data_IF_706818007120
#
_entry.id   IF_706818007120
#
_cell.length_a   1.000
_cell.length_b   1.000
_cell.length_c   1.000
_cell.angle_alpha   90.00
_cell.angle_beta   90.00
_cell.angle_gamma   90.00
#
_symmetry.space_group_name_H-M   'P 1'
#
loop_
_entity.id
_entity.type
_entity.pdbx_description
1 polymer ?
#
# COMPACT_ATOMS: atom_id res chain seq x y z
N UNK A 1 -12.37 -11.93 81.07
CA UNK A 1 -11.92 -12.84 79.78
C UNK A 1 -12.11 -13.19 78.64
N UNK A 2 -13.43 -13.87 78.97
CA UNK A 2 -14.04 -14.88 77.71
C UNK A 2 -14.78 -14.25 76.59
N UNK A 3 -15.09 -12.97 76.76
CA UNK A 3 -15.33 -12.06 75.72
C UNK A 3 -14.64 -11.80 74.78
N UNK A 4 -13.48 -11.07 74.86
CA UNK A 4 -12.15 -10.79 74.52
C UNK A 4 -11.56 -12.03 73.56
N UNK A 5 -11.99 -12.95 74.34
CA UNK A 5 -10.61 -14.37 73.85
C UNK A 5 -12.15 -14.99 72.56
N UNK A 6 -13.39 -14.57 72.04
CA UNK A 6 -14.10 -15.15 71.50
C UNK A 6 -13.94 -14.10 70.60
N UNK A 7 -13.46 -13.02 70.50
CA UNK A 7 -14.04 -11.68 69.39
C UNK A 7 -11.99 -11.42 69.05
N UNK A 8 -10.94 -12.14 69.40
CA UNK A 8 -9.68 -12.30 69.13
C UNK A 8 -9.93 -13.46 68.09
N UNK A 9 -10.66 -14.62 68.60
CA UNK A 9 -10.61 -15.89 68.12
C UNK A 9 -11.36 -15.66 66.65
N UNK A 10 -12.87 -14.90 66.56
CA UNK A 10 -13.31 -14.27 65.63
C UNK A 10 -12.26 -13.41 64.31
N UNK A 11 -11.57 -12.19 64.60
CA UNK A 11 -10.70 -11.58 64.26
C UNK A 11 -9.52 -12.39 63.69
N UNK A 12 -8.97 -13.35 64.27
CA UNK A 12 -7.86 -14.49 63.64
C UNK A 12 -8.72 -15.16 62.57
N UNK A 13 -9.95 -15.55 62.55
CA UNK A 13 -10.60 -16.55 61.82
C UNK A 13 -10.61 -15.50 60.26
N UNK A 14 -10.78 -14.98 60.42
CA UNK A 14 -10.99 -13.50 59.33
C UNK A 14 -9.53 -13.77 58.98
N UNK A 15 -8.72 -13.24 59.50
CA UNK A 15 -7.39 -12.74 59.46
C UNK A 15 -6.77 -14.24 58.87
N UNK A 16 -6.97 -15.59 58.80
CA UNK A 16 -6.48 -16.43 58.09
C UNK A 16 -7.64 -17.19 56.81
N UNK A 17 -8.97 -16.38 56.81
CA UNK A 17 -9.53 -16.94 55.68
C UNK A 17 -8.92 -15.96 54.79
N UNK A 18 -8.95 -14.05 54.92
CA UNK A 18 -8.16 -13.66 54.03
C UNK A 18 -6.97 -13.63 53.49
N UNK A 19 -6.35 -14.38 54.42
CA UNK A 19 -5.07 -15.35 54.26
C UNK A 19 -4.94 -16.20 53.26
N UNK A 20 -6.37 -17.30 53.43
CA UNK A 20 -5.91 -18.01 52.48
C UNK A 20 -6.44 -17.50 51.06
N UNK A 21 -7.47 -16.84 50.94
CA UNK A 21 -8.19 -16.24 50.12
C UNK A 21 -6.77 -15.22 48.98
N UNK A 22 -6.30 -14.58 49.79
CA UNK A 22 -4.86 -14.31 49.09
C UNK A 22 -3.82 -14.79 48.79
N UNK A 23 -3.71 -16.30 49.27
CA UNK A 23 -2.85 -16.75 49.22
C UNK A 23 -3.26 -17.80 47.86
N UNK A 24 -4.08 -17.87 47.40
CA UNK A 24 -5.71 -18.81 46.33
C UNK A 24 -5.13 -17.46 45.01
N UNK A 25 -5.36 -16.06 45.29
CA UNK A 25 -4.92 -15.71 44.59
C UNK A 25 -3.93 -15.35 43.58
N UNK A 26 -2.81 -15.34 45.03
CA UNK A 26 -1.60 -15.30 44.30
C UNK A 26 -0.76 -16.86 43.86
N UNK A 27 -1.88 -17.69 43.59
CA UNK A 27 -0.99 -19.35 42.92
C UNK A 27 -2.33 -18.83 41.28
N UNK A 28 -3.37 -18.23 41.28
CA UNK A 28 -3.96 -18.30 39.94
C UNK A 28 -3.14 -17.19 39.27
N UNK A 29 -2.39 -16.32 39.51
CA UNK A 29 -1.66 -15.27 39.30
C UNK A 29 -0.72 -15.37 38.72
N UNK A 30 0.37 -16.51 39.92
CA UNK A 30 1.56 -17.39 39.60
C UNK A 30 1.58 -18.16 38.45
N UNK A 31 0.10 -19.26 38.50
CA UNK A 31 -0.19 -19.78 36.76
C UNK A 31 -0.21 -19.25 35.68
N UNK A 32 -1.29 -17.63 36.21
CA UNK A 32 -1.51 -17.12 34.84
C UNK A 32 -0.15 -16.36 34.18
N UNK A 33 0.68 -16.21 34.93
CA UNK A 33 1.94 -15.98 34.35
C UNK A 33 3.14 -16.93 33.87
N UNK A 34 2.82 -18.15 34.58
CA UNK A 34 3.29 -19.26 33.64
C UNK A 34 2.76 -19.43 32.57
N UNK A 35 1.73 -19.50 32.05
CA UNK A 35 0.62 -19.89 31.31
C UNK A 35 1.01 -18.45 29.81
N UNK A 36 1.50 -16.98 30.71
CA UNK A 36 1.67 -16.33 29.53
C UNK A 36 2.87 -16.57 28.96
N UNK A 37 3.78 -17.20 29.91
CA UNK A 37 5.70 -17.15 29.47
C UNK A 37 5.41 -17.95 28.66
N UNK A 38 5.06 -19.24 28.42
CA UNK A 38 4.59 -20.30 27.80
C UNK A 38 4.19 -20.04 26.54
N UNK A 39 2.86 -19.17 26.48
CA UNK A 39 2.49 -18.82 25.36
C UNK A 39 3.33 -17.58 24.09
N UNK A 40 4.33 -16.80 24.92
CA UNK A 40 5.02 -15.91 24.46
C UNK A 40 6.43 -16.74 24.27
N UNK A 41 6.37 -17.83 24.66
CA UNK A 41 8.16 -18.56 24.47
C UNK A 41 7.72 -19.57 23.09
N UNK A 42 6.30 -19.96 22.85
CA UNK A 42 5.48 -20.96 21.88
C UNK A 42 5.75 -19.92 20.60
N UNK A 43 5.00 -18.88 21.00
CA UNK A 43 4.85 -17.55 19.90
C UNK A 43 6.49 -16.76 18.95
N UNK A 44 7.41 -16.49 19.53
CA UNK A 44 8.64 -16.62 19.73
C UNK A 44 9.42 -17.60 18.83
N UNK A 45 8.98 -19.09 19.10
CA UNK A 45 9.12 -20.00 19.16
C UNK A 45 8.83 -20.29 17.16
N UNK A 46 7.22 -19.84 16.93
CA UNK A 46 6.90 -20.07 15.48
C UNK A 46 7.90 -18.49 14.71
N UNK A 47 7.29 -18.09 15.39
CA UNK A 47 7.90 -16.54 14.47
C UNK A 47 9.60 -17.02 14.21
N UNK A 48 10.19 -17.30 14.90
CA UNK A 48 12.19 -18.00 15.01
C UNK A 48 11.71 -18.94 13.73
N UNK A 49 11.01 -19.68 13.52
CA UNK A 49 11.17 -21.51 12.81
C UNK A 49 10.59 -20.84 11.30
N UNK A 50 9.62 -19.81 11.42
CA UNK A 50 8.99 -18.81 10.19
C UNK A 50 10.11 -18.24 9.52
N UNK A 51 10.98 -17.30 9.97
CA UNK A 51 11.89 -16.47 9.91
C UNK A 51 13.24 -17.41 9.29
N UNK A 52 13.23 -18.35 10.35
CA UNK A 52 14.51 -19.10 9.78
C UNK A 52 14.02 -20.52 8.04
N UNK A 53 12.49 -20.70 7.99
CA UNK A 53 12.39 -21.07 7.15
C UNK A 53 12.21 -20.26 5.46
N UNK A 54 11.93 -19.20 6.17
CA UNK A 54 11.96 -17.49 4.97
C UNK A 54 13.39 -17.54 4.45
N UNK A 55 14.44 -17.56 5.25
CA UNK A 55 15.99 -17.31 4.97
C UNK A 55 16.15 -19.00 3.76
N UNK A 56 15.90 -19.89 4.65
CA UNK A 56 16.25 -21.16 4.02
C UNK A 56 15.70 -21.20 2.60
N UNK A 57 14.78 -20.23 1.89
CA UNK A 57 13.85 -20.12 0.64
C UNK A 57 14.60 -19.59 0.10
N UNK A 58 15.05 -18.44 0.47
CA UNK A 58 15.86 -17.47 -0.43
C UNK A 58 17.06 -17.91 -0.68
N UNK A 59 17.99 -18.67 0.81
CA UNK A 59 19.15 -18.97 -0.04
C UNK A 59 19.10 -20.21 -1.12
N UNK A 60 17.78 -20.64 -1.28
CA UNK A 60 17.71 -21.92 -1.90
C UNK A 60 17.28 -20.85 -3.67
N UNK A 61 17.15 -20.05 -3.73
CA UNK A 61 16.87 -19.44 -4.70
C UNK A 61 17.40 -18.63 -5.03
N UNK A 62 18.27 -17.39 -4.15
CA UNK A 62 19.97 -17.19 -4.23
C UNK A 62 21.01 -18.31 -5.19
N UNK A 63 21.18 -19.30 -4.51
CA UNK A 63 21.36 -20.30 -4.88
C UNK A 63 21.40 -20.71 -6.51
N UNK A 64 20.45 -20.99 -6.68
CA UNK A 64 19.49 -21.29 -7.75
C UNK A 64 20.12 -20.24 -9.09
N UNK A 65 19.94 -18.83 -8.54
CA UNK A 65 20.04 -17.71 -9.63
C UNK A 65 21.61 -17.20 -10.14
N UNK A 66 22.94 -17.72 -8.82
CA UNK A 66 23.80 -18.10 -8.88
C UNK A 66 24.56 -18.98 -9.78
N UNK A 67 23.52 -20.37 -9.58
CA UNK A 67 23.77 -21.18 -10.79
C UNK A 67 23.65 -20.91 -12.36
N UNK A 68 22.28 -20.00 -12.48
CA UNK A 68 21.86 -19.50 -13.79
C UNK A 68 22.82 -18.45 -14.40
N UNK A 69 23.37 -17.58 -13.60
CA UNK A 69 24.63 -16.50 -14.08
C UNK A 69 25.57 -17.21 -14.78
N UNK A 70 25.90 -18.36 -13.49
CA UNK A 70 27.32 -19.49 -14.33
C UNK A 70 27.24 -19.72 -15.50
N UNK A 71 25.91 -20.32 -16.00
CA UNK A 71 25.65 -21.03 -16.84
C UNK A 71 25.69 -20.01 -18.31
N UNK A 72 24.92 -18.72 -17.85
CA UNK A 72 25.23 -17.60 -18.83
C UNK A 72 26.36 -16.97 -19.15
N UNK A 73 27.40 -17.03 -18.17
CA UNK A 73 29.18 -17.03 -18.19
C UNK A 73 29.41 -17.64 -18.90
N UNK A 74 29.13 -18.93 -19.33
CA UNK A 74 30.28 -19.82 -19.84
C UNK A 74 29.43 -19.89 -20.96
N UNK A 75 28.50 -19.39 -21.55
CA UNK A 75 27.49 -19.65 -23.07
C UNK A 75 28.40 -18.35 -23.61
N UNK A 76 28.29 -16.97 -22.67
CA UNK A 76 28.81 -16.12 -23.24
C UNK A 76 30.39 -16.27 -23.71
N UNK A 77 31.45 -16.87 -22.64
CA UNK A 77 32.49 -17.17 -23.20
C UNK A 77 32.59 -17.98 -24.40
N UNK A 78 31.90 -18.79 -24.65
CA UNK A 78 31.98 -20.03 -26.04
C UNK A 78 31.42 -18.89 -27.38
N UNK A 79 30.29 -18.23 -26.68
CA UNK A 79 29.84 -17.18 -28.17
C UNK A 79 30.50 -16.07 -28.46
N UNK A 80 31.79 -16.04 -27.71
CA UNK A 80 33.15 -14.83 -27.78
C UNK A 80 33.95 -15.39 -28.77
N UNK A 81 34.24 -16.70 -28.54
CA UNK A 81 34.89 -17.97 -28.86
C UNK A 81 35.01 -17.94 -30.22
N UNK A 82 33.73 -18.66 -30.78
CA UNK A 82 32.83 -18.78 -31.45
C UNK A 82 32.89 -17.63 -32.64
N UNK A 83 32.60 -16.42 -32.10
CA UNK A 83 32.46 -15.26 -32.72
C UNK A 83 33.80 -14.18 -33.76
N UNK A 84 35.25 -15.05 -32.68
CA UNK A 84 36.53 -14.57 -32.69
C UNK A 84 36.93 -15.72 -33.85
N UNK A 85 36.72 -17.12 -34.00
CA UNK A 85 36.55 -17.92 -35.01
C UNK A 85 35.94 -17.64 -36.35
N UNK A 86 34.81 -17.54 -36.33
CA UNK A 86 33.90 -16.55 -36.92
C UNK A 86 34.28 -15.73 -37.64
N UNK A 87 35.26 -14.87 -37.54
CA UNK A 87 36.07 -13.44 -38.01
C UNK A 87 37.20 -14.37 -38.95
N UNK A 88 38.19 -15.12 -38.18
CA UNK A 88 39.09 -15.92 -38.52
C UNK A 88 39.06 -16.82 -40.00
N UNK A 89 38.23 -17.61 -40.20
CA UNK A 89 37.54 -18.46 -41.22
C UNK A 89 37.21 -17.84 -41.93
N UNK A 90 35.96 -16.19 -41.96
CA UNK A 90 35.93 -15.33 -43.07
C UNK A 90 36.84 -14.51 -43.79
N UNK A 91 37.90 -14.26 -42.95
CA UNK A 91 39.13 -13.54 -43.41
C UNK A 91 39.62 -14.87 -44.31
N UNK A 92 39.97 -15.76 -43.91
CA UNK A 92 40.64 -17.22 -44.88
C UNK A 92 40.19 -17.49 -46.05
N UNK A 93 38.69 -17.68 -46.11
CA UNK A 93 37.83 -17.82 -47.49
C UNK A 93 38.07 -16.63 -48.53
N UNK A 94 37.95 -15.31 -47.93
CA UNK A 94 38.15 -14.08 -48.34
C UNK A 94 39.96 -13.93 -49.05
N UNK A 95 40.41 -14.32 -48.51
CA UNK A 95 42.41 -14.72 -48.58
C UNK A 95 42.37 -15.71 -49.90
N UNK A 96 41.50 -16.61 -49.52
CA UNK A 96 41.46 -18.48 -50.73
C UNK A 96 40.48 -17.64 -51.73
N UNK A 97 39.78 -16.35 -51.85
CA UNK A 97 38.99 -16.52 -53.11
C UNK A 97 39.75 -15.09 -53.61
N UNK A 98 40.36 -14.39 -53.08
CA UNK A 98 41.28 -13.39 -53.92
C UNK A 98 42.50 -14.24 -54.82
N UNK A 99 42.90 -15.27 -54.00
CA UNK A 99 44.05 -16.02 -54.31
C UNK A 99 44.24 -16.61 -55.66
N UNK A 100 42.40 -17.74 -55.34
CA UNK A 100 42.17 -18.29 -56.78
C UNK A 100 41.73 -17.25 -57.97
N UNK A 101 41.34 -15.85 -57.70
CA UNK A 101 41.09 -15.17 -58.60
C UNK A 101 42.41 -13.97 -59.03
N UNK A 102 43.53 -14.59 -58.73
CA UNK A 102 44.68 -14.06 -59.30
C UNK A 102 45.08 -15.24 -59.91
N UNK A 103 45.22 -16.04 -59.34
CA UNK A 103 45.61 -17.55 -60.32
C UNK A 103 44.56 -17.94 -61.85
N UNK A 104 43.66 -17.83 -61.66
CA UNK A 104 42.66 -17.56 -63.06
C UNK A 104 42.91 -16.53 -63.53
N UNK A 105 43.15 -15.38 -63.40
CA UNK A 105 43.17 -14.56 -64.44
C UNK A 105 45.24 -14.62 -64.92
N UNK A 106 45.80 -15.07 -63.93
CA UNK A 106 47.30 -15.30 -64.80
C UNK A 106 47.34 -16.53 -65.61
N UNK A 107 46.19 -17.38 -65.48
CA UNK A 107 45.73 -18.48 -66.29
C UNK A 107 45.27 -18.07 -67.74
N UNK A 108 44.25 -17.17 -67.81
CA UNK A 108 43.90 -16.80 -68.72
C UNK A 108 44.65 -16.07 -69.87
N UNK A 109 45.55 -15.13 -68.85
CA UNK A 109 46.84 -14.21 -69.93
C UNK A 109 47.77 -15.15 -70.43
N UNK A 110 48.03 -16.21 -69.85
CA UNK A 110 48.86 -17.56 -70.30
C UNK A 110 48.49 -18.12 -71.68
N UNK A 111 46.71 -18.77 -71.28
CA UNK A 111 46.43 -19.17 -72.87
C UNK A 111 46.05 -17.84 -73.60
N UNK A 112 45.71 -16.99 -73.89
CA UNK A 112 45.70 -15.73 -74.59
C UNK A 112 47.42 -16.03 -75.12
N UNK A 113 48.22 -15.77 -74.50
CA UNK A 113 49.41 -15.60 -75.24
C UNK A 113 49.95 -16.71 -75.88
N UNK A 114 49.30 -17.98 -75.44
CA UNK A 114 49.34 -19.43 -75.89
C UNK A 114 48.83 -19.41 -77.72
N UNK A 115 47.63 -19.01 -77.36
CA UNK A 115 46.54 -18.79 -78.64
C UNK A 115 47.18 -17.97 -79.75
N UNK A 116 47.41 -16.88 -79.16
CA UNK A 116 48.04 -15.84 -79.74
C UNK A 116 49.74 -16.25 -81.07
N UNK A 117 50.03 -16.58 -79.83
CA UNK A 117 51.29 -17.44 -80.84
C UNK A 117 51.26 -18.48 -81.17
N UNK A 118 50.26 -19.56 -81.15
CA UNK A 118 49.36 -20.56 -82.26
C UNK A 118 49.31 -20.15 -83.16
N UNK A 119 48.27 -19.30 -83.14
CA UNK A 119 47.73 -18.23 -84.70
C UNK A 119 48.38 -17.86 -85.74
N UNK A 120 49.63 -16.91 -84.90
CA UNK A 120 50.63 -16.55 -85.97
C UNK A 120 51.54 -17.19 -86.52
N UNK A 121 51.68 -18.65 -85.68
CA UNK A 121 52.59 -19.32 -86.21
C UNK A 121 51.74 -20.11 -87.66
N UNK A 122 50.44 -20.63 -87.03
CA UNK A 122 49.75 -21.25 -88.19
C UNK A 122 49.17 -20.12 -89.35
N UNK A 123 49.09 -19.01 -89.20
CA UNK A 123 48.96 -18.00 -90.38
C UNK A 123 50.34 -18.18 -91.02
N UNK A 124 51.77 -18.51 -90.68
CA UNK A 124 52.84 -17.85 -91.26
C UNK A 124 52.93 -19.06 -92.04
N UNK A 125 52.45 -20.55 -91.76
CA UNK A 125 52.86 -22.02 -92.24
C UNK A 125 51.61 -21.91 -94.30
N UNK A 126 50.69 -21.50 -93.50
CA UNK A 126 49.62 -21.31 -94.28
C UNK A 126 50.13 -20.62 -95.69
N UNK A 127 50.71 -19.18 -94.95
CA UNK A 127 50.71 -17.97 -96.33
C UNK A 127 51.66 -18.99 -97.07
N UNK A 128 52.91 -19.71 -96.24
CA UNK A 128 53.99 -20.28 -96.98
C UNK A 128 53.72 -21.54 -97.91
N UNK A 129 52.67 -21.96 -97.63
CA UNK A 129 52.04 -23.29 -98.25
C UNK A 129 50.90 -22.85 -99.72
N UNK A 130 50.36 -21.73 -99.14
CA UNK A 130 49.44 -21.08 -100.59
C UNK A 130 50.65 -20.36 -101.60
N UNK A 131 51.51 -19.54 -101.42
CA UNK A 131 52.42 -18.96 -102.45
C UNK A 131 52.97 -20.36 -103.08
N UNK A 132 53.52 -21.85 -102.36
CA UNK A 132 53.98 -22.23 -103.07
C UNK A 132 52.82 -23.76 -103.72
N UNK A 133 52.23 -23.05 -103.37
CA UNK A 133 50.75 -23.65 -104.45
C UNK A 133 50.29 -22.92 -105.69
N UNK A 134 50.48 -21.66 -105.57
CA UNK A 134 50.37 -20.77 -106.67
C UNK A 134 50.86 -20.88 -107.53
N UNK A 135 52.67 -20.81 -107.31
CA UNK A 135 53.18 -20.66 -108.10
C UNK A 135 53.54 -22.01 -109.02
N UNK A 136 53.62 -23.27 -108.30
CA UNK A 136 53.02 -24.15 -108.98
C UNK A 136 51.79 -24.48 -109.99
N UNK A 137 50.42 -24.06 -109.45
CA UNK A 137 49.35 -23.68 -110.28
C UNK A 137 49.49 -22.99 -111.33
N UNK A 138 50.41 -21.39 -111.58
CA UNK A 138 50.62 -20.99 -112.43
C UNK A 138 51.55 -21.35 -113.22
N UNK A 139 52.67 -21.96 -112.90
CA UNK A 139 53.37 -22.89 -113.93
C UNK A 139 52.85 -23.73 -114.74
N UNK A 140 51.83 -24.67 -114.20
CA UNK A 140 51.09 -25.78 -115.00
C UNK A 140 50.36 -25.36 -115.81
N UNK A 141 49.58 -23.81 -115.35
CA UNK A 141 48.31 -23.62 -116.05
C UNK A 141 49.33 -22.61 -117.58
N UNK A 142 49.79 -21.78 -117.42
CA UNK A 142 50.80 -20.85 -117.95
C UNK A 142 51.51 -22.29 -119.32
N UNK A 143 51.89 -23.54 -118.76
CA UNK A 143 52.29 -24.30 -119.98
C UNK A 143 51.56 -25.54 -120.69
N UNK A 144 50.31 -25.11 -120.14
CA UNK A 144 48.88 -25.70 -120.54
C UNK A 144 48.25 -25.10 -121.45
N UNK A 145 48.03 -23.79 -121.28
CA UNK A 145 47.32 -22.81 -121.95
C UNK A 145 48.14 -22.68 -123.21
N UNK A 146 49.38 -22.96 -123.65
CA UNK A 146 50.21 -22.08 -124.83
C UNK A 146 49.99 -23.94 -125.34
N UNK A 147 49.78 -24.99 -125.05
CA UNK A 147 49.40 -26.39 -126.03
C UNK A 147 48.09 -26.19 -126.71
N UNK A 148 47.02 -24.93 -126.37
CA UNK A 148 45.75 -24.94 -126.92
C UNK A 148 46.13 -24.44 -128.20
N UNK A 149 44.39 -24.86 -128.93
CA UNK A 149 44.37 -24.80 -130.30
C UNK A 149 43.09 -23.46 -130.00
N UNK A 150 42.78 -22.65 -131.22
CA UNK A 150 41.87 -21.64 -130.78
C UNK A 150 40.25 -22.15 -130.13
N UNK A 151 39.81 -22.52 -130.71
CA UNK A 151 39.12 -23.60 -129.87
C UNK A 151 38.77 -24.32 -128.19
N UNK A 152 39.75 -24.32 -128.07
CA UNK A 152 40.09 -24.34 -126.64
C UNK A 152 40.24 -23.53 -125.93
N UNK A 153 40.76 -22.44 -126.70
CA UNK A 153 41.00 -21.06 -125.65
C UNK A 153 39.54 -20.51 -125.36
N UNK A 154 39.06 -20.70 -126.17
CA UNK A 154 37.17 -19.83 -126.21
C UNK A 154 36.58 -20.94 -124.92
N UNK A 155 36.93 -22.42 -125.03
CA UNK A 155 36.24 -23.32 -124.20
C UNK A 155 36.77 -22.49 -122.52
N UNK A 156 38.03 -22.35 -122.51
CA UNK A 156 38.83 -22.28 -121.63
C UNK A 156 38.13 -20.82 -120.54
N UNK A 157 38.15 -19.69 -121.38
CA UNK A 157 37.65 -18.60 -121.23
C UNK A 157 35.91 -18.54 -120.91
N UNK A 158 35.27 -19.38 -121.54
CA UNK A 158 34.29 -20.00 -120.75
C UNK A 158 33.90 -20.16 -119.42
N UNK A 159 34.84 -21.31 -119.34
CA UNK A 159 35.39 -22.26 -118.32
C UNK A 159 35.91 -21.20 -116.83
N UNK A 160 36.36 -20.10 -117.24
CA UNK A 160 37.07 -18.99 -116.08
C UNK A 160 35.60 -18.29 -116.25
N UNK A 161 35.02 -17.96 -116.49
CA UNK A 161 33.34 -17.11 -116.62
C UNK A 161 32.46 -18.01 -115.76
N UNK A 162 32.46 -19.05 -116.12
CA UNK A 162 31.80 -20.42 -115.65
C UNK A 162 31.98 -20.46 -113.52
N UNK A 163 33.74 -20.65 -113.46
CA UNK A 163 34.38 -20.68 -112.79
C UNK A 163 34.56 -19.56 -111.31
N UNK A 164 34.26 -18.01 -112.42
CA UNK A 164 33.95 -17.42 -111.26
C UNK A 164 32.62 -16.96 -110.97
N UNK A 165 31.31 -17.48 -111.92
CA UNK A 165 30.00 -17.62 -111.29
C UNK A 165 29.57 -18.66 -109.93
N UNK A 166 30.33 -19.67 -110.48
CA UNK A 166 30.58 -21.01 -109.42
C UNK A 166 31.08 -20.45 -107.98
N UNK A 167 32.00 -19.65 -108.34
CA UNK A 167 32.54 -19.16 -106.92
C UNK A 167 32.20 -18.04 -105.75
N UNK A 168 31.49 -17.14 -106.96
CA UNK A 168 30.39 -16.48 -106.02
C UNK A 168 29.35 -16.98 -105.55
N UNK A 169 28.04 -18.17 -105.87
CA UNK A 169 27.77 -18.53 -105.34
C UNK A 169 27.67 -19.63 -104.51
N UNK A 170 29.51 -20.07 -104.40
CA UNK A 170 29.87 -20.82 -103.25
C UNK A 170 30.11 -19.85 -101.98
N UNK A 171 30.61 -18.29 -102.35
CA UNK A 171 30.75 -17.27 -101.46
C UNK A 171 28.95 -17.20 -100.86
N UNK A 172 28.30 -16.80 -101.22
CA UNK A 172 26.77 -16.80 -101.05
C UNK A 172 26.31 -18.00 -100.32
N UNK A 173 26.38 -18.88 -100.49
CA UNK A 173 26.23 -20.20 -99.99
C UNK A 173 26.72 -20.26 -98.81
N UNK A 174 28.36 -20.13 -98.54
CA UNK A 174 29.13 -20.25 -97.15
C UNK A 174 28.65 -18.87 -96.40
N UNK A 175 28.41 -17.48 -96.60
CA UNK A 175 27.41 -16.80 -96.26
C UNK A 175 25.77 -16.94 -95.52
N UNK A 176 25.57 -17.38 -96.22
CA UNK A 176 23.75 -18.11 -96.45
C UNK A 176 24.18 -19.14 -94.94
N UNK A 177 25.05 -20.04 -95.20
CA UNK A 177 25.24 -20.69 -94.06
C UNK A 177 25.69 -20.18 -92.31
N UNK A 178 26.93 -19.75 -92.85
CA UNK A 178 26.77 -18.44 -91.56
C UNK A 178 26.08 -18.37 -90.75
N UNK A 179 24.92 -17.07 -91.42
CA UNK A 179 23.93 -16.51 -91.40
C UNK A 179 22.76 -17.32 -90.81
N UNK A 180 22.85 -18.77 -91.47
CA UNK A 180 21.53 -19.70 -90.45
C UNK A 180 22.55 -20.40 -89.25
N UNK A 181 23.46 -20.21 -88.78
CA UNK A 181 24.33 -21.05 -87.88
C UNK A 181 23.89 -19.85 -86.88
N UNK A 182 24.51 -18.61 -86.77
CA UNK A 182 24.46 -17.85 -85.80
C UNK A 182 22.73 -17.66 -85.29
N UNK A 183 21.88 -17.44 -86.64
CA UNK A 183 20.30 -17.41 -86.37
C UNK A 183 19.88 -18.85 -85.42
N UNK A 184 20.41 -20.41 -85.55
CA UNK A 184 20.74 -21.46 -84.72
C UNK A 184 20.72 -21.00 -84.03
N UNK A 185 22.11 -20.46 -83.24
CA UNK A 185 22.67 -20.07 -82.16
C UNK A 185 22.14 -18.56 -81.40
N UNK A 186 21.33 -17.91 -81.72
CA UNK A 186 20.57 -16.95 -80.87
C UNK A 186 19.13 -17.59 -80.73
N UNK A 187 18.83 -18.54 -81.86
CA UNK A 187 17.46 -18.80 -80.99
C UNK A 187 17.20 -20.25 -79.72
N UNK A 188 18.58 -20.95 -79.75
CA UNK A 188 19.10 -21.38 -78.48
C UNK A 188 19.41 -20.51 -77.41
N UNK A 189 19.76 -19.29 -77.71
CA UNK A 189 20.01 -18.41 -76.26
C UNK A 189 18.75 -18.43 -75.23
N UNK A 190 17.59 -17.13 -76.95
CA UNK A 190 16.60 -16.91 -76.37
C UNK A 190 15.65 -17.92 -75.82
N UNK A 191 15.70 -19.60 -76.33
CA UNK A 191 15.13 -20.43 -75.80
C UNK A 191 15.89 -20.26 -74.29
N UNK A 192 16.66 -20.63 -73.63
CA UNK A 192 17.29 -20.44 -72.70
C UNK A 192 17.00 -19.33 -71.88
N UNK A 193 16.91 -18.08 -72.04
CA UNK A 193 16.73 -16.84 -72.15
C UNK A 193 15.44 -16.74 -70.88
N UNK A 194 14.07 -17.77 -72.27
CA UNK A 194 12.65 -17.63 -71.68
C UNK A 194 12.52 -18.53 -70.78
N UNK A 195 12.97 -19.87 -70.81
CA UNK A 195 13.13 -20.87 -69.63
C UNK A 195 13.40 -20.06 -68.37
N UNK A 196 14.95 -19.64 -68.01
CA UNK A 196 15.40 -19.06 -67.33
C UNK A 196 14.13 -17.85 -66.52
N UNK A 197 13.84 -17.64 -67.36
CA UNK A 197 12.56 -15.75 -66.86
C UNK A 197 10.76 -16.82 -66.53
N UNK A 198 10.99 -17.87 -67.31
CA UNK A 198 9.54 -18.53 -66.84
C UNK A 198 10.12 -19.12 -65.67
N UNK A 199 11.19 -19.97 -65.22
CA UNK A 199 11.21 -20.43 -63.67
C UNK A 199 11.48 -18.92 -63.00
N UNK A 200 12.11 -18.07 -63.10
CA UNK A 200 12.34 -16.68 -62.19
C UNK A 200 10.43 -16.30 -61.93
N UNK A 201 9.69 -16.07 -62.78
CA UNK A 201 8.65 -16.10 -63.03
C UNK A 201 7.36 -16.63 -61.57
N UNK A 202 7.97 -18.08 -62.14
CA UNK A 202 6.75 -18.99 -61.25
C UNK A 202 7.42 -18.77 -59.98
N UNK A 203 8.38 -18.99 -59.55
CA UNK A 203 9.09 -18.63 -58.20
C UNK A 203 8.90 -17.29 -57.15
N UNK A 204 8.99 -16.21 -58.52
CA UNK A 204 8.26 -15.12 -57.77
C UNK A 204 6.63 -15.16 -57.07
N UNK A 205 5.94 -15.78 -58.01
CA UNK A 205 4.30 -16.03 -58.31
C UNK A 205 4.31 -16.57 -56.92
N UNK A 206 5.01 -17.81 -56.55
CA UNK A 206 4.98 -18.90 -55.44
C UNK A 206 5.10 -17.74 -54.31
N UNK A 207 6.02 -17.17 -54.06
CA UNK A 207 7.06 -16.33 -53.05
C UNK A 207 5.71 -15.16 -52.92
N UNK A 208 4.99 -14.57 -53.61
CA UNK A 208 4.02 -13.46 -53.31
C UNK A 208 2.79 -14.43 -53.01
N UNK A 209 2.37 -15.42 -53.04
CA UNK A 209 1.14 -15.90 -52.77
C UNK A 209 1.26 -16.53 -51.04
N UNK A 210 2.41 -17.03 -50.74
CA UNK A 210 3.24 -17.18 -49.62
C UNK A 210 2.68 -16.34 -48.71
N UNK A 211 3.54 -14.99 -49.47
CA UNK A 211 3.39 -13.67 -48.67
C UNK A 211 2.14 -13.04 -48.22
N UNK A 212 1.31 -12.97 -49.33
CA UNK A 212 -0.31 -13.37 -49.29
C UNK A 212 -0.96 -13.60 -48.07
N UNK A 213 -0.51 -15.07 -48.35
CA UNK A 213 -1.58 -15.86 -47.01
C UNK A 213 -1.32 -16.00 -45.66
N UNK A 214 0.46 -15.59 -45.46
CA UNK A 214 0.78 -14.94 -44.07
C UNK A 214 0.14 -13.41 -43.85
N UNK A 215 0.06 -12.62 -44.67
CA UNK A 215 -0.32 -11.45 -44.70
C UNK A 215 -2.09 -11.43 -44.00
N UNK A 216 -2.83 -12.60 -45.07
CA UNK A 216 -4.12 -13.00 -44.28
C UNK A 216 -4.60 -13.67 -43.06
N UNK A 217 -3.17 -13.99 -43.09
CA UNK A 217 -3.48 -15.12 -41.49
C UNK A 217 -3.16 -13.62 -40.50
N UNK A 218 -2.32 -12.96 -40.62
CA UNK A 218 -1.75 -12.01 -39.70
C UNK A 218 -3.31 -11.13 -39.22
N UNK A 219 -3.79 -10.30 -40.43
CA UNK A 219 -4.75 -9.73 -40.71
C UNK A 219 -6.18 -10.11 -39.54
N UNK A 220 -6.42 -11.37 -40.10
CA UNK A 220 -6.82 -12.31 -39.16
C UNK A 220 -6.89 -12.43 -37.73
N UNK A 221 -5.50 -12.37 -37.28
CA UNK A 221 -5.16 -12.52 -36.47
C UNK A 221 -5.34 -10.90 -35.28
N UNK A 222 -4.99 -9.81 -36.21
CA UNK A 222 -5.62 -8.51 -35.53
C UNK A 222 -7.25 -8.24 -35.22
N UNK A 223 -7.76 -8.97 -36.06
CA UNK A 223 -9.32 -8.97 -35.99
C UNK A 223 -9.28 -9.46 -34.67
N UNK A 224 -9.39 -10.70 -34.54
CA UNK A 224 -9.76 -11.03 -33.24
C UNK A 224 -8.98 -10.65 -32.19
N UNK A 225 -7.88 -10.16 -32.00
CA UNK A 225 -7.53 -9.25 -31.12
C UNK A 225 -8.21 -7.90 -31.09
N UNK A 226 -8.71 -6.92 -31.87
CA UNK A 226 -9.60 -6.14 -31.58
C UNK A 226 -10.97 -5.85 -30.83
N UNK A 227 -11.25 -7.08 -31.58
CA UNK A 227 -12.62 -8.06 -31.54
C UNK A 227 -13.06 -8.09 -29.87
N UNK A 228 -11.74 -8.69 -29.11
CA UNK A 228 -10.84 -8.96 -27.73
C UNK A 228 -11.04 -7.75 -27.09
N UNK A 229 -10.30 -7.15 -27.68
CA UNK A 229 -10.03 -5.31 -26.91
C UNK A 229 -11.32 -4.99 -26.95
N UNK A 230 -12.24 -4.91 -27.68
CA UNK A 230 -13.29 -4.27 -27.97
C UNK A 230 -14.48 -4.55 -27.06
N UNK A 231 -14.54 -5.65 -26.65
CA UNK A 231 -15.35 -6.73 -25.74
C UNK A 231 -14.90 -6.52 -24.37
N UNK A 232 -13.56 -6.26 -24.12
CA UNK A 232 -12.67 -5.97 -22.91
C UNK A 232 -12.92 -4.62 -22.55
N UNK A 233 -12.89 -3.77 -23.29
CA UNK A 233 -13.15 -2.55 -23.26
C UNK A 233 -14.70 -1.84 -22.67
N UNK A 234 -16.08 -2.78 -22.92
CA UNK A 234 -17.19 -2.23 -22.98
C UNK A 234 -17.17 -3.07 -21.66
N UNK A 235 -17.11 -4.20 -21.43
CA UNK A 235 -16.92 -4.60 -19.85
C UNK A 235 -16.56 -3.71 -18.73
N UNK A 236 -15.39 -3.33 -19.12
CA UNK A 236 -14.88 -2.56 -17.78
C UNK A 236 -15.62 -1.00 -18.00
N UNK A 237 -16.10 -0.42 -19.06
CA UNK A 237 -17.15 0.88 -19.11
C UNK A 237 -17.75 0.48 -18.08
N UNK A 238 -18.78 -0.54 -18.22
CA UNK A 238 -19.93 -1.33 -17.60
C UNK A 238 -19.58 -1.71 -16.56
N UNK A 239 -18.61 -2.15 -15.87
CA UNK A 239 -18.37 -2.46 -14.90
C UNK A 239 -17.93 -0.99 -13.97
N UNK A 240 -17.22 0.16 -14.66
CA UNK A 240 -16.95 1.26 -14.32
C UNK A 240 -18.15 1.95 -14.01
N UNK A 241 -19.31 1.94 -14.81
CA UNK A 241 -20.31 2.71 -14.58
C UNK A 241 -21.67 2.29 -13.25
N UNK A 242 -21.12 0.90 -13.64
CA UNK A 242 -22.24 -0.19 -12.52
C UNK A 242 -21.35 0.62 -10.80
N UNK A 243 -20.05 0.26 -10.49
CA UNK A 243 -19.60 0.85 -9.63
C UNK A 243 -19.70 2.27 -9.39
N UNK A 244 -19.73 2.94 -10.26
CA UNK A 244 -19.97 4.84 -9.94
C UNK A 244 -21.53 4.82 -9.55
N UNK A 245 -22.25 3.96 -10.12
CA UNK A 245 -23.66 4.16 -9.84
C UNK A 245 -23.92 3.68 -8.12
N UNK A 246 -23.19 2.57 -8.10
CA UNK A 246 -23.42 2.28 -6.69
C UNK A 246 -22.80 3.33 -5.46
N UNK A 247 -21.71 3.48 -5.62
CA UNK A 247 -21.24 4.40 -5.04
C UNK A 247 -21.91 6.04 -4.69
N UNK A 248 -22.89 6.23 -5.66
CA UNK A 248 -23.41 7.04 -5.71
C UNK A 248 -24.61 7.20 -4.56
N UNK A 249 -25.46 5.71 -5.10
CA UNK A 249 -26.60 5.32 -4.14
C UNK A 249 -25.96 5.13 -2.41
N UNK A 250 -24.87 5.28 -2.33
CA UNK A 250 -24.13 4.36 -1.23
C UNK A 250 -24.27 6.26 -0.50
N UNK A 251 -23.23 6.74 -1.23
CA UNK A 251 -23.05 8.36 -0.58
C UNK A 251 -24.46 8.71 -0.04
N UNK A 252 -25.85 8.68 -1.06
CA UNK A 252 -26.56 9.61 -0.85
C UNK A 252 -27.36 8.74 0.42
N UNK A 253 -27.22 7.33 1.09
CA UNK A 253 -28.09 6.54 2.28
C UNK A 253 -27.04 7.42 2.99
N UNK A 254 -25.69 7.25 2.73
CA UNK A 254 -24.86 8.01 4.12
C UNK A 254 -25.26 9.33 4.57
N UNK A 255 -25.82 10.26 3.63
CA UNK A 255 -25.75 11.82 3.78
C UNK A 255 -27.03 11.38 4.38
N UNK A 256 -27.84 11.16 4.01
CA UNK A 256 -29.42 10.89 5.23
C UNK A 256 -29.35 10.03 6.18
N UNK A 257 -27.91 9.29 6.95
CA UNK A 257 -27.70 8.98 8.17
C UNK A 257 -26.91 9.96 8.65
N UNK A 258 -26.24 10.54 8.48
CA UNK A 258 -25.34 11.80 8.40
C UNK A 258 -26.32 12.53 9.46
N UNK A 259 -27.77 13.66 8.27
CA UNK A 259 -28.43 14.14 9.00
C UNK A 259 -29.43 13.51 9.58
N UNK A 260 -29.43 12.78 9.75
CA UNK A 260 -30.57 11.84 10.84
C UNK A 260 -29.97 11.91 12.38
N UNK A 261 -28.63 11.79 12.27
CA UNK A 261 -27.43 11.43 13.43
C UNK A 261 -27.52 12.99 14.01
N UNK A 262 -27.18 14.17 12.99
CA UNK A 262 -27.18 15.28 13.38
C UNK A 262 -28.32 16.13 14.21
N UNK A 263 -29.23 15.48 13.55
CA UNK A 263 -30.88 16.01 14.33
C UNK A 263 -30.94 15.24 15.47
N UNK A 264 -30.52 14.18 15.89
CA UNK A 264 -30.60 13.49 17.14
C UNK A 264 -29.56 14.50 18.19
N UNK A 265 -28.17 14.47 17.46
CA UNK A 265 -27.74 14.88 18.46
C UNK A 265 -28.18 16.37 18.81
N UNK A 266 -28.61 17.08 18.19
CA UNK A 266 -29.12 18.31 18.02
C UNK A 266 -30.41 18.46 19.27
N UNK A 267 -30.93 17.42 18.93
CA UNK A 267 -32.45 17.26 20.09
C UNK A 267 -31.73 16.55 21.41
N UNK A 268 -30.30 16.04 21.15
CA UNK A 268 -29.72 15.29 23.08
C UNK A 268 -29.01 16.52 23.37
N UNK A 269 -27.99 17.19 22.36
CA UNK A 269 -27.80 18.91 23.35
C UNK A 269 -28.89 19.96 24.21
N UNK A 270 -29.73 19.94 23.32
CA UNK A 270 -31.35 20.63 23.89
C UNK A 270 -31.64 19.97 24.97
N UNK A 271 -31.48 18.34 25.31
CA UNK A 271 -31.95 17.80 26.38
C UNK A 271 -30.62 18.30 27.88
N UNK A 272 -29.72 18.06 27.12
CA UNK A 272 -28.55 18.23 28.38
C UNK A 272 -28.54 20.23 28.15
N UNK A 273 -29.02 20.86 28.06
CA UNK A 273 -28.86 22.15 28.27
C UNK A 273 -29.89 22.48 29.02
N UNK A 274 -31.26 21.37 28.80
CA UNK A 274 -32.32 21.22 30.15
C UNK A 274 -32.11 20.88 31.18
N UNK A 275 -31.36 19.87 31.13
CA UNK A 275 -30.29 19.07 32.54
C UNK A 275 -29.69 20.28 33.23
N UNK A 276 -28.81 20.95 32.41
CA UNK A 276 -28.13 21.72 32.89
C UNK A 276 -28.44 22.98 33.86
N UNK A 277 -29.27 23.23 33.18
CA UNK A 277 -30.36 24.55 33.47
C UNK A 277 -31.13 24.34 35.20
N UNK A 278 -32.17 22.77 35.05
CA UNK A 278 -32.19 22.35 36.02
C UNK A 278 -31.21 22.12 37.20
N UNK A 279 -29.85 21.82 37.27
CA UNK A 279 -28.62 21.21 37.71
C UNK A 279 -28.50 22.69 38.55
N UNK A 280 -28.40 23.91 37.96
CA UNK A 280 -27.95 24.98 38.30
C UNK A 280 -28.65 25.44 39.34
N UNK A 281 -30.53 25.39 38.64
CA UNK A 281 -31.52 25.89 39.22
C UNK A 281 -31.45 25.29 41.50
N UNK A 282 -31.35 24.16 41.18
CA UNK A 282 -31.22 23.39 42.11
C UNK A 282 -29.73 23.95 43.32
N UNK A 283 -28.96 23.90 42.22
CA UNK A 283 -27.37 24.79 42.86
C UNK A 283 -28.09 26.27 43.75
N UNK A 284 -28.71 26.79 42.77
CA UNK A 284 -29.04 28.02 43.43
C UNK A 284 -30.21 28.11 44.36
N UNK A 285 -31.31 27.07 44.69
CA UNK A 285 -32.12 26.94 45.57
C UNK A 285 -31.28 26.22 46.83
N UNK A 286 -30.00 25.39 46.53
CA UNK A 286 -29.57 24.99 47.83
C UNK A 286 -28.54 26.36 48.59
N UNK A 287 -28.05 27.07 47.36
CA UNK A 287 -27.54 27.94 47.83
C UNK A 287 -27.89 29.03 48.80
N UNK A 288 -29.00 29.50 48.26
CA UNK A 288 -29.89 30.16 49.33
C UNK A 288 -30.40 29.82 50.54
N UNK A 289 -30.92 28.61 50.10
CA UNK A 289 -31.34 27.79 51.66
C UNK A 289 -30.01 27.97 52.60
N UNK A 290 -29.02 27.66 52.52
CA UNK A 290 -27.49 27.47 53.10
C UNK A 290 -27.14 29.01 53.52
N UNK A 291 -27.52 30.04 52.78
CA UNK A 291 -27.54 31.47 53.18
C UNK A 291 -28.45 31.70 54.62
N UNK A 292 -29.52 31.49 53.91
CA UNK A 292 -30.75 31.31 55.04
C UNK A 292 -30.74 30.84 56.29
N UNK A 293 -29.62 29.51 56.17
CA UNK A 293 -29.56 29.46 57.09
C UNK A 293 -28.44 29.79 58.26
N UNK A 294 -27.55 30.09 57.61
CA UNK A 294 -26.01 30.83 58.27
C UNK A 294 -26.62 32.48 58.67
N UNK A 295 -27.75 32.91 58.11
CA UNK A 295 -28.21 34.23 58.52
C UNK A 295 -28.60 33.72 59.56
N UNK A 296 -29.66 33.03 59.61
CA UNK A 296 -30.58 32.38 61.57
C UNK A 296 -29.54 32.01 62.21
N UNK A 297 -28.80 31.20 61.64
CA UNK A 297 -27.43 31.11 62.86
C UNK A 297 -26.73 32.78 63.71
N UNK A 298 -26.34 33.71 62.52
CA UNK A 298 -26.16 34.42 63.02
C UNK A 298 -26.74 35.62 63.90
N UNK A 299 -28.31 35.40 63.18
CA UNK A 299 -29.23 35.93 64.35
C UNK A 299 -29.43 35.62 65.89
N UNK A 300 -29.24 34.13 65.77
CA UNK A 300 -29.79 33.39 66.77
C UNK A 300 -28.37 33.95 67.78
N UNK A 301 -26.81 34.03 67.39
CA UNK A 301 -26.01 34.59 67.96
C UNK A 301 -26.09 35.44 68.77
N UNK A 302 -26.96 36.96 67.71
CA UNK A 302 -26.62 37.87 68.34
C UNK A 302 -27.86 37.75 69.66
N UNK A 303 -28.74 37.40 69.66
CA UNK A 303 -29.75 37.79 70.55
C UNK A 303 -29.48 36.28 71.69
N UNK A 304 -28.72 35.70 71.51
CA UNK A 304 -27.89 34.66 72.51
C UNK A 304 -26.97 36.05 73.59
N UNK A 305 -26.16 36.49 72.18
CA UNK A 305 -25.34 37.50 72.96
C UNK A 305 -26.37 39.12 73.98
N UNK A 306 -27.49 39.33 73.09
CA UNK A 306 -28.42 40.17 73.72
C UNK A 306 -29.23 39.67 75.01
N UNK A 307 -29.48 38.37 75.13
CA UNK A 307 -30.25 37.99 76.10
C UNK A 307 -29.45 37.30 77.28
N UNK A 308 -27.93 37.22 77.25
CA UNK A 308 -27.00 37.11 78.23
C UNK A 308 -26.81 38.22 78.88
N UNK A 309 -26.55 39.33 77.93
CA UNK A 309 -26.40 40.76 78.63
C UNK A 309 -27.25 41.67 79.30
N UNK A 310 -28.64 41.20 78.86
CA UNK A 310 -30.03 41.72 79.67
C UNK A 310 -30.35 40.98 80.24
N UNK A 311 -29.80 39.50 80.55
CA UNK A 311 -29.93 39.04 82.11
C UNK A 311 -28.87 39.40 83.24
N UNK A 312 -27.64 39.43 82.92
CA UNK A 312 -26.99 40.08 83.52
C UNK A 312 -27.24 41.65 84.63
N UNK A 313 -27.84 42.28 83.04
CA UNK A 313 -27.52 43.87 83.72
C UNK A 313 -29.30 43.84 84.91
N UNK A 314 -30.12 42.99 84.55
CA UNK A 314 -31.61 42.11 85.29
C UNK A 314 -30.78 41.74 86.53
N UNK A 315 -30.35 40.81 86.59
CA UNK A 315 -29.50 40.02 87.74
C UNK A 315 -28.79 41.65 88.61
N UNK A 316 -28.22 41.76 87.84
CA UNK A 316 -27.59 43.18 88.69
C UNK A 316 -28.30 44.25 89.47
N UNK A 317 -29.53 44.52 88.63
CA UNK A 317 -30.37 45.64 89.18
C UNK A 317 -30.74 45.12 90.06
N UNK A 318 -31.74 43.33 90.07
CA UNK A 318 -32.13 42.69 91.09
C UNK A 318 -31.30 42.58 91.94
N UNK A 319 -30.11 42.29 92.23
CA UNK A 319 -29.30 42.06 93.46
C UNK A 319 -28.73 43.50 94.07
N UNK A 320 -28.60 44.29 93.34
CA UNK A 320 -28.29 45.77 93.98
C UNK A 320 -29.73 46.33 94.67
N UNK A 321 -31.18 46.01 94.07
CA UNK A 321 -32.36 46.38 94.71
C UNK A 321 -32.58 45.67 96.22
N UNK A 322 -32.41 44.17 95.74
CA UNK A 322 -32.19 43.53 97.41
C UNK A 322 -31.28 44.29 98.17
N UNK A 323 -29.99 44.45 98.01
CA UNK A 323 -28.60 45.08 98.65
C UNK A 323 -29.52 46.53 98.95
N UNK A 324 -29.96 47.26 98.93
CA UNK A 324 -31.01 48.16 99.09
C UNK A 324 -32.55 48.08 100.20
N UNK A 325 -33.16 46.64 99.58
CA UNK A 325 -33.95 46.44 101.09
C UNK A 325 -33.46 46.17 101.89
N UNK A 326 -32.20 45.25 102.15
CA UNK A 326 -31.79 44.85 103.17
C UNK A 326 -31.36 45.92 104.35
N UNK A 327 -30.61 47.03 103.42
CA UNK A 327 -30.35 48.19 104.05
C UNK A 327 -31.18 49.17 104.99
N UNK A 328 -32.68 48.97 104.24
CA UNK A 328 -33.66 49.19 104.75
C UNK A 328 -34.35 48.58 106.12
N UNK A 329 -33.84 47.22 105.90
CA UNK A 329 -34.11 46.52 107.37
C UNK A 329 -35.05 45.85 106.94
N UNK A 330 -35.99 45.05 105.58
CA UNK A 330 -36.51 44.79 105.27
C UNK A 330 -36.57 43.21 105.08
N UNK A 331 -35.04 43.06 104.75
CA UNK A 331 -35.14 41.78 103.71
C UNK A 331 -33.58 41.14 104.59
N UNK A 332 -32.63 40.33 104.41
CA UNK A 332 -31.44 39.65 104.74
C UNK A 332 -30.41 40.29 103.52
N UNK A 333 -29.69 40.47 103.86
CA UNK A 333 -28.74 40.90 103.19
C UNK A 333 -28.06 39.53 102.26
N UNK A 334 -28.50 39.79 100.69
CA UNK A 334 -28.22 38.91 99.75
C UNK A 334 -26.56 38.69 99.49
N UNK A 335 -26.42 36.76 99.19
CA UNK A 335 -25.22 36.03 99.30
C UNK A 335 -24.09 37.22 97.87
N UNK A 336 -22.89 37.90 98.28
CA UNK A 336 -22.16 38.49 97.42
C UNK A 336 -22.29 37.78 96.21
N UNK A 337 -22.55 38.47 95.16
CA UNK A 337 -22.70 38.05 93.68
C UNK A 337 -21.89 38.98 92.45
N UNK A 338 -20.85 37.72 91.79
CA UNK A 338 -19.98 38.87 90.82
C UNK A 338 -20.68 38.71 89.82
N UNK A 339 -20.31 39.88 89.21
CA UNK A 339 -21.05 40.40 88.07
C UNK A 339 -19.55 40.68 86.40
N UNK A 340 -18.36 39.92 87.01
CA UNK A 340 -16.97 39.98 85.94
C UNK A 340 -16.58 38.55 86.29
N UNK A 341 -16.33 38.52 84.65
CA UNK A 341 -15.91 36.98 84.40
C UNK A 341 -14.49 36.44 85.14
N UNK A 342 -14.73 36.57 85.97
CA UNK A 342 -13.47 35.57 87.10
C UNK A 342 -13.35 34.08 87.31
N UNK A 343 -12.57 33.85 86.74
CA UNK A 343 -12.66 32.02 87.33
C UNK A 343 -12.72 31.28 88.87
N UNK A 344 -12.28 32.59 89.52
CA UNK A 344 -11.90 32.15 90.35
C UNK A 344 -13.28 32.08 91.34
N UNK A 345 -14.44 32.77 91.12
CA UNK A 345 -15.47 33.33 91.92
C UNK A 345 -16.90 32.14 92.21
N UNK A 346 -16.84 31.06 93.17
CA UNK A 346 -18.24 30.64 93.58
C UNK A 346 -19.71 31.02 93.72
N UNK A 347 -19.95 32.33 93.23
CA UNK A 347 -21.33 32.48 93.27
C UNK A 347 -21.02 33.92 91.99
N UNK A 348 -21.28 33.78 90.88
CA UNK A 348 -21.28 34.43 89.59
C UNK A 348 -22.27 34.02 88.64
N UNK A 349 -22.52 35.30 88.08
CA UNK A 349 -23.69 35.14 87.22
C UNK A 349 -23.87 34.46 85.65
N UNK A 350 -22.10 34.35 85.45
CA UNK A 350 -21.67 33.92 83.91
C UNK A 350 -22.21 32.03 84.73
N UNK A 351 -21.71 31.84 85.89
CA UNK A 351 -22.12 30.19 86.60
C UNK A 351 -23.32 29.96 86.23
N UNK A 352 -24.35 30.64 86.61
CA UNK A 352 -25.76 30.84 86.24
C UNK A 352 -25.93 30.63 85.17
N UNK A 353 -25.67 30.98 84.14
CA UNK A 353 -26.16 31.25 82.85
C UNK A 353 -25.32 29.67 82.31
N UNK A 354 -24.42 29.21 82.62
CA UNK A 354 -23.56 27.84 82.08
C UNK A 354 -24.53 26.58 82.98
N UNK A 355 -24.74 26.70 83.78
CA UNK A 355 -25.76 25.85 84.63
C UNK A 355 -27.04 25.97 84.39
N UNK A 356 -27.53 26.82 83.25
CA UNK A 356 -28.76 27.01 82.96
C UNK A 356 -29.27 26.22 81.27
N UNK A 357 -27.51 26.41 80.83
CA UNK A 357 -27.46 25.38 79.43
C UNK A 357 -27.32 24.24 79.60
N UNK A 358 -26.46 23.71 81.05
CA UNK A 358 -26.38 22.17 81.34
C UNK A 358 -27.59 21.67 82.26
N UNK A 359 -28.09 22.20 83.19
CA UNK A 359 -29.43 21.56 83.17
C UNK A 359 -30.94 21.11 82.82
N UNK A 360 -31.01 21.68 81.59
CA UNK A 360 -32.20 21.54 80.61
C UNK A 360 -32.01 20.31 80.22
N UNK A 361 -30.88 19.86 79.69
CA UNK A 361 -30.97 18.28 79.39
C UNK A 361 -30.96 17.18 79.90
N UNK A 362 -30.33 17.14 80.87
CA UNK A 362 -30.78 15.78 81.85
C UNK A 362 -32.19 15.36 82.05
N UNK A 363 -33.33 16.57 82.10
CA UNK A 363 -34.45 16.00 83.05
C UNK A 363 -35.74 16.29 81.86
N UNK A 364 -35.23 16.24 80.59
CA UNK A 364 -36.50 16.36 79.67
C UNK A 364 -36.66 15.06 78.47
N UNK A 365 -37.32 14.24 78.93
CA UNK A 365 -38.32 13.22 77.42
C UNK A 365 -39.04 13.83 76.70
N UNK A 366 -39.05 14.15 75.58
CA UNK A 366 -39.93 15.12 74.93
C UNK A 366 -40.57 14.21 74.03
N UNK A 367 -42.21 14.19 74.01
CA UNK A 367 -42.63 13.55 73.24
C UNK A 367 -43.36 15.03 71.97
N UNK A 368 -43.23 16.12 72.10
CA UNK A 368 -43.41 17.16 71.64
C UNK A 368 -42.66 18.25 71.95
N UNK A 369 -41.88 19.04 71.52
CA UNK A 369 -41.28 20.53 71.53
C UNK A 369 -41.97 21.46 70.71
N UNK A 370 -42.44 22.53 70.92
CA UNK A 370 -42.47 23.58 70.81
C UNK A 370 -41.60 24.17 69.87
N UNK A 371 -41.06 25.24 68.62
CA UNK A 371 -40.39 26.41 68.65
C UNK A 371 -39.91 27.46 69.75
N UNK A 372 -41.48 28.04 69.91
CA UNK A 372 -41.64 28.63 70.67
C UNK A 372 -40.99 29.13 71.62
N UNK A 373 -41.02 27.30 73.35
CA UNK A 373 -40.30 27.50 73.98
C UNK A 373 -38.79 26.98 74.39
N UNK A 374 -38.31 27.01 73.19
CA UNK A 374 -36.72 26.75 73.11
C UNK A 374 -35.90 28.30 73.57
N UNK A 375 -35.02 27.87 74.50
CA UNK A 375 -34.13 29.32 74.61
C UNK A 375 -33.09 29.57 73.44
N UNK A 376 -32.77 30.52 73.18
CA UNK A 376 -32.02 30.90 71.93
C UNK A 376 -30.77 30.51 71.61
N UNK A 377 -30.06 29.78 72.98
CA UNK A 377 -28.75 28.43 72.87
C UNK A 377 -29.37 27.43 72.14
N UNK A 378 -30.64 26.57 72.51
CA UNK A 378 -31.39 25.78 72.27
C UNK A 378 -31.52 25.50 70.99
N UNK A 379 -32.32 26.88 69.70
CA UNK A 379 -32.66 27.07 68.99
C UNK A 379 -31.14 27.40 67.77
N UNK A 380 -30.05 27.58 68.55
CA UNK A 380 -28.36 27.78 67.96
C UNK A 380 -28.19 26.08 67.42
N UNK A 381 -28.53 25.38 68.84
CA UNK A 381 -28.37 23.97 68.64
C UNK A 381 -28.99 23.18 67.63
N UNK A 382 -30.34 23.47 67.27
CA UNK A 382 -31.33 23.06 66.23
C UNK A 382 -30.79 23.18 65.29
N UNK A 383 -30.42 24.68 65.13
CA UNK A 383 -30.39 25.06 64.06
C UNK A 383 -28.50 24.42 63.28
N UNK A 384 -27.91 24.79 64.02
CA UNK A 384 -26.49 23.73 63.64
C UNK A 384 -26.41 22.47 63.27
N UNK A 385 -27.81 21.81 64.19
CA UNK A 385 -27.67 19.68 63.15
C UNK A 385 -28.35 20.05 62.41
N UNK A 386 -29.96 20.90 62.58
CA UNK A 386 -30.45 21.08 60.93
C UNK A 386 -29.56 21.08 59.71
N UNK A 387 -28.50 22.46 59.86
CA UNK A 387 -27.90 22.36 58.92
C UNK A 387 -26.76 21.28 58.35
N UNK A 388 -26.24 20.81 59.74
CA UNK A 388 -25.57 19.64 59.32
C UNK A 388 -26.19 17.98 58.71
N UNK A 389 -27.77 18.05 58.91
CA UNK A 389 -28.53 17.00 58.87
C UNK A 389 -28.82 17.55 57.30
N UNK A 390 -28.56 18.72 56.91
CA UNK A 390 -29.34 19.11 55.53
C UNK A 390 -27.43 18.85 54.60
N UNK A 391 -26.89 19.45 54.88
CA UNK A 391 -25.54 18.71 54.48
C UNK A 391 -24.72 17.26 54.62
N UNK A 392 -25.61 16.65 55.01
CA UNK A 392 -25.44 15.06 55.04
C UNK A 392 -24.09 14.61 55.77
N UNK A 393 -23.79 15.15 56.81
CA UNK A 393 -22.94 14.75 57.20
C UNK A 393 -22.95 14.05 59.31
N UNK A 394 -24.19 13.47 58.72
CA UNK A 394 -24.41 12.19 59.24
C UNK A 394 -23.81 10.50 58.29
N UNK A 395 -22.70 10.63 59.30
CA UNK A 395 -22.21 8.60 58.78
C UNK A 395 -23.40 7.77 59.23
N UNK A 396 -24.40 7.52 58.23
CA UNK A 396 -24.93 6.67 58.39
C UNK A 396 -25.26 6.01 57.10
N UNK A 397 -24.37 5.14 56.79
CA UNK A 397 -24.56 3.61 56.20
C UNK A 397 -25.51 3.87 54.93
N UNK A 398 -25.06 4.11 53.42
CA UNK A 398 -25.44 4.15 52.24
C UNK A 398 -24.42 2.76 52.31
N UNK A 399 -24.82 1.07 52.29
CA UNK A 399 -24.10 0.30 51.58
C UNK A 399 -24.79 -0.02 50.72
N UNK A 400 -24.12 -0.54 49.01
CA UNK A 400 -24.60 -1.22 48.32
C UNK A 400 -26.18 -1.16 47.50
N UNK A 401 -26.01 -0.18 46.06
CA UNK A 401 -26.67 -1.13 45.34
C UNK A 401 -26.92 0.45 44.45
N UNK A 402 -25.76 -0.02 43.10
CA UNK A 402 -26.03 0.06 41.56
C UNK A 402 -25.27 0.49 40.78
N UNK A 403 -24.16 -0.57 41.01
CA UNK A 403 -23.16 -0.98 39.78
C UNK A 403 -24.02 -1.46 39.04
N UNK A 404 -24.83 -1.59 37.84
CA UNK A 404 -25.64 -2.59 36.76
C UNK A 404 -25.63 -1.19 35.39
N UNK A 405 -24.97 -1.96 34.23
CA UNK A 405 -25.48 -1.56 32.84
C UNK A 405 -24.76 0.12 32.82
N UNK A 406 -24.05 0.01 31.60
CA UNK A 406 -24.16 -0.74 30.64
C UNK A 406 -22.62 -0.36 29.33
N UNK A 407 -22.11 -1.17 28.55
CA UNK A 407 -21.06 -1.48 28.35
C UNK A 407 -20.30 -0.09 27.17
N UNK A 408 -19.12 0.11 26.83
CA UNK A 408 -18.44 0.82 26.10
C UNK A 408 -18.78 0.37 24.95
N UNK A 409 -18.83 1.34 23.28
CA UNK A 409 -18.77 0.45 22.01
C UNK A 409 -17.41 0.12 21.64
N UNK A 410 -17.02 -1.00 21.31
CA UNK A 410 -15.82 -1.72 20.27
C UNK A 410 -15.55 -0.71 19.03
N UNK A 411 -14.48 0.25 19.64
CA UNK A 411 -13.61 0.57 18.50
C UNK A 411 -13.03 0.04 17.52
N UNK A 412 -13.51 0.18 16.17
CA UNK A 412 -12.37 -0.90 15.48
C UNK A 412 -11.56 0.00 14.54
N UNK A 413 -10.53 -0.66 14.64
CA UNK A 413 -9.53 -0.79 14.12
C UNK A 413 -9.15 -1.36 13.12
N UNK A 414 -9.51 -0.84 12.00
CA UNK A 414 -9.00 -2.29 10.78
C UNK A 414 -7.71 -2.36 10.15
N UNK A 415 -7.57 -3.63 10.23
CA UNK A 415 -6.42 -4.25 9.24
C UNK A 415 -6.16 -2.97 7.95
N UNK A 416 -5.32 -3.17 7.71
CA UNK A 416 -4.88 -1.90 6.67
C UNK A 416 -3.90 -3.44 5.94
N UNK A 417 -4.18 -4.46 5.12
CA UNK A 417 -2.92 -5.36 4.29
C UNK A 417 -3.56 -5.78 3.74
N UNK A 418 -3.77 -5.56 2.19
CA UNK A 418 -3.60 -6.71 1.15
C UNK A 418 -3.89 -5.63 -0.23
N UNK A 419 -2.75 -5.18 -1.01
CA UNK A 419 -2.53 -4.49 -2.48
C UNK A 419 -1.39 -4.55 -2.92
#
# INVERSE_FOLDING_TARGET
QQRMEREAVAVLSFLAKQGQEKTEEIEKLKKELIDLKQQAQEENKKMADCHTQQIKELEAEFQKKVGEIGQIQLELKLIKEFRREKVAMEKELEDLKKSMKISDRRHQEVVVRLERRFLEEKKRLEEDAEKKLIMMSETAQREAVLQLNSTGREVFKENIRLHGAFTSHLKEAKELQKMKQKLEEDKTLLLQEKETSESLIRKKILQINHQKAQIGDLQHKVKKLEMALCHMTREFETKTQKTQHQALIENQASMVEIKKLQQLLEMKDQEMNRVKKLARNILNERTEVERFFLDALEHVKQEIIASRKHYKEKAQAAYYRKMLEACAGMEEFPKIKTFKSNINSTNSVYRDLEEAEKCYWEKVQFEKVDISELTWEQKERVLRLLFAKMNGTNSWKYSKVLATSAPAPADAKEESKVG
#
